data_IF_331216566692
#
_entry.id   IF_331216566692
#
_cell.length_a   1.000
_cell.length_b   1.000
_cell.length_c   1.000
_cell.angle_alpha   90.00
_cell.angle_beta   90.00
_cell.angle_gamma   90.00
#
_symmetry.space_group_name_H-M   'P 1'
#
loop_
_entity.id
_entity.type
_entity.pdbx_description
1 polymer ?
#
# COMPACT_ATOMS: atom_id res chain seq x y z
N UNK A 1 9.23 -23.90 -13.02
CA UNK A 1 9.01 -22.57 -13.99
C UNK A 1 8.51 -22.63 -15.36
N UNK A 2 7.42 -22.23 -15.88
CA UNK A 2 7.53 -22.11 -17.10
C UNK A 2 7.28 -20.53 -17.49
N UNK A 3 7.90 -20.22 -18.89
CA UNK A 3 8.54 -18.85 -19.37
C UNK A 3 7.44 -18.87 -20.76
N UNK A 4 7.01 -17.83 -21.12
CA UNK A 4 6.47 -17.51 -22.23
C UNK A 4 6.87 -16.57 -23.08
N UNK A 5 7.12 -17.14 -24.34
CA UNK A 5 7.90 -16.14 -25.25
C UNK A 5 7.20 -16.43 -26.28
N UNK A 6 7.13 -15.10 -27.00
CA UNK A 6 6.59 -14.05 -28.28
C UNK A 6 7.69 -14.52 -29.09
N UNK A 7 8.12 -15.47 -30.10
CA UNK A 7 9.42 -15.49 -30.69
C UNK A 7 9.01 -14.01 -32.22
N UNK A 8 7.59 -13.83 -32.68
CA UNK A 8 7.29 -12.79 -33.34
C UNK A 8 5.99 -12.34 -33.13
N UNK A 9 6.09 -11.29 -33.50
CA UNK A 9 4.68 -10.39 -33.15
C UNK A 9 3.43 -11.06 -34.34
N UNK A 10 3.86 -11.81 -35.15
CA UNK A 10 2.44 -12.67 -35.76
C UNK A 10 2.16 -13.72 -34.61
N UNK A 11 2.76 -14.63 -33.74
CA UNK A 11 2.20 -15.63 -33.59
C UNK A 11 1.56 -14.62 -32.22
N UNK A 12 1.37 -13.78 -31.83
CA UNK A 12 0.64 -13.34 -30.72
C UNK A 12 -0.77 -13.99 -30.30
N UNK A 13 -1.52 -14.00 -31.03
CA UNK A 13 -2.83 -15.30 -30.77
C UNK A 13 -2.19 -16.13 -30.32
N UNK A 14 -1.21 -16.99 -30.96
CA UNK A 14 -0.78 -18.53 -30.16
C UNK A 14 -0.28 -18.47 -29.24
N UNK A 15 0.39 -17.45 -28.45
CA UNK A 15 1.07 -17.11 -27.48
C UNK A 15 0.00 -16.86 -26.41
N UNK A 16 -1.07 -15.89 -26.17
CA UNK A 16 -2.30 -15.94 -25.66
C UNK A 16 -3.12 -17.22 -25.86
N UNK A 17 -3.45 -17.92 -26.55
CA UNK A 17 -4.17 -18.71 -26.57
C UNK A 17 -3.20 -20.10 -25.33
N UNK A 18 -1.73 -20.18 -25.74
CA UNK A 18 -1.26 -21.05 -25.01
C UNK A 18 -0.90 -20.63 -23.63
N UNK A 19 -0.79 -18.98 -23.08
CA UNK A 19 -0.96 -18.88 -21.67
C UNK A 19 -1.83 -18.49 -20.75
N UNK A 20 -3.06 -18.25 -21.49
CA UNK A 20 -4.29 -18.60 -20.74
C UNK A 20 -5.12 -20.10 -20.66
N UNK A 21 -4.64 -20.82 -21.72
CA UNK A 21 -5.00 -22.27 -21.55
C UNK A 21 -4.35 -22.48 -19.97
N UNK A 22 -2.87 -22.46 -20.07
CA UNK A 22 -2.28 -23.15 -19.02
C UNK A 22 -2.47 -22.33 -17.35
N UNK A 23 -3.31 -21.15 -17.60
CA UNK A 23 -3.16 -20.25 -16.42
C UNK A 23 -4.38 -21.02 -15.92
N UNK A 24 -5.24 -21.02 -16.78
CA UNK A 24 -6.88 -21.58 -16.44
C UNK A 24 -7.73 -20.82 -15.28
N UNK A 25 -8.61 -20.86 -14.82
CA UNK A 25 -9.76 -19.72 -14.56
C UNK A 25 -9.79 -19.75 -13.05
N UNK A 26 -9.00 -20.61 -12.34
CA UNK A 26 -8.09 -20.39 -10.41
C UNK A 26 -6.97 -19.78 -10.48
N UNK A 27 -6.54 -18.71 -10.70
CA UNK A 27 -5.26 -18.41 -10.54
C UNK A 27 -5.21 -17.03 -9.55
N UNK A 28 -4.33 -17.10 -8.77
CA UNK A 28 -3.76 -15.30 -8.47
C UNK A 28 -2.67 -14.91 -9.24
N UNK A 29 -2.60 -13.71 -9.51
CA UNK A 29 -1.36 -13.19 -10.02
C UNK A 29 -1.07 -12.66 -9.17
N UNK A 30 0.33 -12.54 -8.76
CA UNK A 30 1.56 -12.08 -7.89
C UNK A 30 2.16 -11.01 -9.01
N UNK A 31 2.93 -9.56 -8.54
CA UNK A 31 3.45 -9.36 -9.63
C UNK A 31 4.11 -8.17 -9.08
N UNK A 32 4.74 -7.26 -9.24
CA UNK A 32 5.81 -6.47 -9.45
C UNK A 32 5.42 -4.94 -9.67
N UNK A 33 4.72 -3.89 -9.90
CA UNK A 33 3.87 -3.10 -9.92
C UNK A 33 2.88 -3.36 -11.49
N UNK A 34 2.92 -4.79 -11.64
CA UNK A 34 2.15 -5.25 -12.83
C UNK A 34 0.56 -4.72 -13.02
N UNK A 35 0.03 -4.54 -12.13
CA UNK A 35 -1.47 -3.61 -11.86
C UNK A 35 -1.50 -2.58 -12.76
N UNK A 36 -0.28 -1.68 -12.84
CA UNK A 36 -0.27 -0.36 -12.94
C UNK A 36 0.38 -0.46 -15.27
N UNK A 37 1.17 -1.59 -15.01
CA UNK A 37 2.09 -1.56 -16.17
C UNK A 37 1.88 -2.65 -16.79
N UNK A 38 2.15 -3.69 -16.62
CA UNK A 38 1.82 -5.17 -17.44
C UNK A 38 0.58 -5.27 -17.92
N UNK A 39 -0.69 -5.84 -16.63
CA UNK A 39 -1.67 -5.79 -17.10
C UNK A 39 -2.71 -5.24 -17.73
N UNK A 40 -2.36 -3.50 -17.73
CA UNK A 40 -3.15 -3.24 -18.49
C UNK A 40 -2.55 -2.99 -19.87
N UNK A 41 -1.12 -3.48 -20.32
CA UNK A 41 -0.52 -4.30 -21.65
C UNK A 41 -1.40 -5.32 -21.99
N UNK A 42 -1.49 -6.50 -21.52
CA UNK A 42 -2.00 -7.51 -21.43
C UNK A 42 -3.34 -6.91 -21.79
N UNK A 43 -4.15 -6.43 -21.58
CA UNK A 43 -6.03 -6.00 -21.58
C UNK A 43 -5.81 -5.83 -22.82
N UNK A 44 -4.82 -4.83 -23.31
CA UNK A 44 -4.60 -3.91 -24.63
C UNK A 44 -4.68 -5.37 -25.57
N UNK A 45 -3.48 -5.30 -25.52
CA UNK A 45 -3.18 -6.50 -26.70
C UNK A 45 -4.07 -7.84 -26.94
N UNK A 46 -4.78 -8.35 -25.73
CA UNK A 46 -5.84 -9.26 -25.79
C UNK A 46 -6.76 -9.08 -26.87
N UNK A 47 -7.24 -7.40 -26.76
CA UNK A 47 -8.51 -7.07 -27.12
C UNK A 47 -8.12 -7.22 -29.23
N UNK A 48 -7.06 -7.13 -29.34
CA UNK A 48 -6.64 -7.29 -30.97
C UNK A 48 -6.89 -8.82 -31.02
N UNK A 49 -6.71 -10.13 -30.46
CA UNK A 49 -6.85 -11.72 -30.68
C UNK A 49 -8.03 -12.05 -30.06
N UNK A 50 -8.80 -11.26 -29.53
CA UNK A 50 -9.54 -11.93 -28.40
C UNK A 50 -10.55 -12.90 -29.15
N UNK A 51 -10.95 -12.67 -30.22
CA UNK A 51 -11.73 -13.88 -30.90
C UNK A 51 -11.09 -15.03 -31.53
N UNK A 52 -9.85 -14.65 -31.56
CA UNK A 52 -8.80 -16.12 -31.70
C UNK A 52 -8.03 -16.92 -30.53
N UNK A 53 -8.93 -16.71 -29.19
CA UNK A 53 -7.75 -16.64 -28.11
C UNK A 53 -8.62 -16.85 -26.60
N UNK A 54 -8.96 -17.61 -25.61
CA UNK A 54 -9.59 -17.36 -24.22
C UNK A 54 -9.97 -15.90 -23.73
N UNK A 55 -10.80 -15.87 -22.97
CA UNK A 55 -11.23 -14.73 -21.95
C UNK A 55 -10.10 -14.68 -21.15
N UNK A 56 -9.52 -13.03 -20.94
CA UNK A 56 -8.62 -13.05 -19.97
C UNK A 56 -9.45 -13.74 -18.65
N UNK A 57 -8.70 -13.76 -17.78
CA UNK A 57 -9.82 -14.67 -16.14
C UNK A 57 -9.80 -13.65 -15.34
N UNK A 58 -10.62 -13.23 -14.45
CA UNK A 58 -11.40 -12.78 -13.53
C UNK A 58 -10.44 -13.43 -12.46
N UNK A 59 -9.43 -12.54 -11.82
CA UNK A 59 -8.38 -13.22 -11.06
C UNK A 59 -7.96 -12.32 -9.99
N UNK A 60 -8.04 -12.23 -8.43
CA UNK A 60 -7.17 -11.57 -7.90
C UNK A 60 -5.85 -11.49 -7.99
N UNK A 61 -5.46 -10.20 -7.95
CA UNK A 61 -3.99 -9.84 -8.55
C UNK A 61 -3.43 -9.11 -7.19
N UNK A 62 -2.27 -9.84 -7.22
CA UNK A 62 -1.16 -9.32 -5.75
C UNK A 62 -0.43 -8.45 -6.09
N UNK A 63 -0.32 -7.22 -5.89
CA UNK A 63 1.22 -6.27 -6.36
C UNK A 63 1.82 -5.64 -5.52
N UNK A 64 2.67 -6.63 -5.24
CA UNK A 64 4.11 -6.60 -4.01
C UNK A 64 4.69 -5.32 -3.97
N UNK A 65 4.44 -4.63 -4.65
CA UNK A 65 5.23 -3.00 -4.69
C UNK A 65 4.07 -2.11 -4.20
N UNK A 66 3.22 -2.14 -3.95
CA UNK A 66 1.72 -2.04 -3.01
C UNK A 66 1.92 -2.03 -1.67
N UNK A 67 2.57 -4.21 -1.68
CA UNK A 67 2.56 -4.23 -0.45
C UNK A 67 3.38 -3.75 0.39
N UNK A 68 4.38 -4.01 -0.09
CA UNK A 68 6.13 -3.30 -0.01
C UNK A 68 6.14 -1.78 0.60
N UNK A 69 5.34 -0.72 -0.10
CA UNK A 69 4.88 0.67 0.32
C UNK A 69 4.52 0.67 1.56
N UNK A 70 3.24 -0.43 1.53
CA UNK A 70 2.38 -0.28 2.79
C UNK A 70 3.46 -0.52 4.13
N UNK A 71 4.07 -1.81 4.23
CA UNK A 71 4.83 -2.85 5.36
C UNK A 71 6.25 -1.95 5.40
N UNK A 72 6.53 -1.49 4.28
CA UNK A 72 7.84 -0.31 4.75
C UNK A 72 7.83 1.28 4.45
N UNK A 73 6.33 1.73 4.63
CA UNK A 73 6.33 3.07 4.65
C UNK A 73 7.55 3.57 5.56
N UNK A 74 8.18 5.01 4.85
CA UNK A 74 8.86 5.81 5.35
C UNK A 74 10.14 5.29 5.83
N UNK A 75 10.69 3.76 4.99
CA UNK A 75 11.84 3.41 5.77
C UNK A 75 12.96 3.11 4.40
N UNK A 76 12.49 3.51 3.40
CA UNK A 76 13.37 3.18 2.38
C UNK A 76 12.92 4.20 1.32
N UNK A 77 14.16 4.42 0.59
CA UNK A 77 14.20 5.70 -0.55
C UNK A 77 13.54 5.56 -1.77
N UNK A 78 13.81 4.13 -1.73
CA UNK A 78 13.15 3.63 -3.45
C UNK A 78 12.51 2.01 -2.80
N UNK A 79 11.72 1.57 -3.59
CA UNK A 79 10.38 0.82 -3.88
C UNK A 79 10.64 0.19 -5.38
N UNK A 80 12.18 0.28 -6.00
CA UNK A 80 12.42 -0.83 -6.78
C UNK A 80 12.23 -2.42 -6.81
N UNK A 81 12.16 -3.41 -7.51
CA UNK A 81 12.68 -4.78 -7.17
C UNK A 81 13.76 -5.31 -6.57
N UNK A 82 14.96 -4.33 -7.53
CA UNK A 82 16.62 -4.28 -6.74
C UNK A 82 16.32 -4.06 -5.45
N UNK A 83 16.09 -2.95 -4.89
CA UNK A 83 16.44 -2.64 -3.90
C UNK A 83 15.48 -3.43 -2.96
N UNK A 84 14.73 -4.09 -3.32
CA UNK A 84 13.94 -5.25 -2.25
C UNK A 84 14.86 -6.19 -2.19
N UNK A 85 15.03 -6.76 -3.61
CA UNK A 85 16.26 -7.93 -3.28
C UNK A 85 17.33 -7.68 -2.47
N UNK A 86 17.97 -6.91 -2.28
CA UNK A 86 19.17 -6.42 -1.38
C UNK A 86 18.21 -6.72 0.12
N UNK A 87 17.70 -6.13 0.41
CA UNK A 87 16.17 -6.62 1.51
C UNK A 87 16.29 -7.72 2.12
N UNK A 88 15.65 -8.33 1.36
CA UNK A 88 15.53 -10.18 1.38
C UNK A 88 16.76 -10.80 1.08
N UNK A 89 18.26 -10.19 0.73
CA UNK A 89 18.98 -11.09 0.70
C UNK A 89 19.33 -11.85 -0.17
N UNK A 90 18.91 -11.66 -1.60
CA UNK A 90 18.56 -12.06 -2.82
C UNK A 90 19.91 -11.24 -3.87
N UNK A 91 21.14 -11.85 -4.75
CA UNK A 91 21.53 -11.48 -5.18
C UNK A 91 21.89 -11.84 -6.34
N UNK A 92 21.99 -11.17 -7.48
CA UNK A 92 21.75 -11.89 -8.99
C UNK A 92 23.58 -11.48 -9.61
N UNK A 93 23.78 -13.14 -10.19
CA UNK A 93 24.75 -12.87 -10.36
C UNK A 93 24.83 -12.58 -12.03
N UNK A 94 25.22 -11.18 -12.66
CA UNK A 94 25.54 -11.06 -13.92
C UNK A 94 23.81 -10.75 -14.65
N UNK A 95 23.43 -9.76 -13.70
CA UNK A 95 22.40 -9.21 -14.19
C UNK A 95 22.28 -7.99 -15.54
N UNK A 96 21.16 -8.53 -16.76
CA UNK A 96 21.19 -7.31 -18.01
C UNK A 96 19.88 -6.27 -17.32
N UNK A 97 20.62 -5.03 -17.60
CA UNK A 97 19.39 -4.19 -17.26
C UNK A 97 18.28 -4.48 -18.24
N UNK A 98 16.84 -4.12 -17.19
CA UNK A 98 16.00 -4.13 -17.80
C UNK A 98 15.38 -3.25 -18.77
N UNK A 99 15.98 -2.34 -18.83
CA UNK A 99 15.64 -1.61 -20.17
C UNK A 99 16.39 -2.07 -21.73
N UNK A 100 17.15 -2.71 -20.95
CA UNK A 100 17.57 -3.41 -22.45
C UNK A 100 16.75 -4.29 -23.16
N UNK A 101 16.06 -5.13 -23.02
CA UNK A 101 15.05 -5.97 -22.85
C UNK A 101 14.23 -6.15 -24.58
N UNK A 102 13.52 -4.67 -24.59
CA UNK A 102 12.92 -4.05 -25.82
C UNK A 102 14.18 -4.06 -26.96
N UNK A 103 15.09 -3.78 -26.40
CA UNK A 103 16.45 -3.32 -27.69
C UNK A 103 16.74 -5.17 -28.09
N UNK A 104 16.84 -5.84 -27.35
CA UNK A 104 17.30 -7.63 -27.79
C UNK A 104 16.51 -8.59 -28.15
N UNK A 105 15.12 -7.78 -27.41
CA UNK A 105 13.76 -8.47 -28.23
C UNK A 105 13.63 -8.21 -29.81
N UNK A 106 14.07 -7.10 -30.37
CA UNK A 106 14.01 -6.56 -32.01
C UNK A 106 15.48 -7.12 -32.40
N UNK A 107 16.38 -6.72 -32.02
CA UNK A 107 17.51 -8.01 -32.43
C UNK A 107 17.34 -9.47 -32.42
N UNK A 108 16.87 -9.87 -31.90
CA UNK A 108 16.09 -11.71 -32.04
C UNK A 108 15.46 -11.61 -33.29
N UNK A 109 14.32 -10.51 -33.34
CA UNK A 109 13.09 -10.68 -33.63
C UNK A 109 13.87 -10.75 -36.08
N UNK A 110 15.02 -9.99 -35.56
CA UNK A 110 15.84 -9.26 -37.34
C UNK A 110 16.63 -10.63 -37.24
N UNK A 111 17.73 -11.08 -36.32
CA UNK A 111 18.45 -11.84 -36.32
C UNK A 111 18.13 -13.48 -36.16
N UNK A 112 17.34 -13.66 -35.49
CA UNK A 112 16.99 -14.87 -35.37
C UNK A 112 18.00 -15.80 -34.17
N UNK A 113 18.71 -15.66 -33.56
CA UNK A 113 19.46 -16.02 -32.85
C UNK A 113 18.86 -15.95 -31.31
N UNK A 114 18.68 -17.31 -30.96
CA UNK A 114 18.25 -17.23 -29.35
C UNK A 114 19.28 -16.69 -28.59
N UNK A 115 20.38 -16.81 -28.78
CA UNK A 115 21.38 -16.06 -27.66
C UNK A 115 21.44 -14.78 -26.97
N UNK A 116 20.20 -13.76 -28.20
CA UNK A 116 20.40 -12.68 -27.51
C UNK A 116 19.68 -12.34 -26.85
N UNK A 117 18.27 -13.47 -26.57
CA UNK A 117 17.56 -13.41 -25.67
C UNK A 117 17.93 -14.00 -24.46
N UNK A 118 18.85 -14.75 -24.26
CA UNK A 118 19.41 -15.65 -23.13
C UNK A 118 19.30 -14.82 -21.72
N UNK A 119 19.95 -13.48 -21.83
CA UNK A 119 19.80 -12.44 -20.80
C UNK A 119 18.69 -11.93 -20.18
N UNK A 120 17.92 -11.71 -21.02
CA UNK A 120 16.32 -11.49 -20.86
C UNK A 120 15.75 -12.71 -20.34
N UNK A 121 15.99 -13.86 -20.39
CA UNK A 121 14.72 -14.98 -20.31
C UNK A 121 15.96 -14.74 -19.00
N UNK A 122 17.16 -15.01 -18.54
CA UNK A 122 17.67 -14.87 -17.26
C UNK A 122 16.90 -13.85 -16.11
N UNK A 123 17.33 -12.53 -16.82
CA UNK A 123 16.88 -11.09 -16.15
C UNK A 123 15.05 -11.71 -15.51
N UNK A 124 14.11 -12.18 -16.74
CA UNK A 124 12.40 -12.20 -15.77
C UNK A 124 12.86 -13.59 -15.16
N UNK A 125 13.47 -14.38 -15.39
CA UNK A 125 13.40 -15.64 -14.41
C UNK A 125 14.33 -15.39 -12.76
N UNK A 126 15.00 -14.29 -12.48
CA UNK A 126 15.65 -14.19 -11.65
C UNK A 126 14.62 -12.90 -10.59
N UNK A 127 13.64 -12.09 -11.36
CA UNK A 127 12.48 -11.16 -11.51
C UNK A 127 11.25 -12.19 -11.15
N UNK A 128 11.05 -13.07 -11.24
CA UNK A 128 9.83 -14.04 -10.73
C UNK A 128 10.41 -15.06 -9.21
N UNK A 129 11.91 -15.46 -9.12
CA UNK A 129 12.40 -16.13 -7.65
C UNK A 129 12.36 -14.67 -6.58
N UNK A 130 12.63 -13.85 -6.99
CA UNK A 130 12.78 -12.08 -6.06
C UNK A 130 11.32 -12.14 -5.49
N UNK A 131 10.56 -12.75 -6.49
CA UNK A 131 8.97 -12.26 -6.28
C UNK A 131 8.60 -13.74 -4.85
N UNK A 132 8.59 -14.51 -5.33
CA UNK A 132 8.41 -15.75 -4.36
C UNK A 132 9.33 -15.07 -3.02
N UNK A 133 10.69 -14.51 -2.76
CA UNK A 133 11.31 -14.37 -1.69
C UNK A 133 10.75 -13.48 -0.93
N UNK A 134 10.41 -12.47 -1.75
CA UNK A 134 9.44 -10.77 -1.09
C UNK A 134 8.42 -11.27 -0.70
N UNK A 135 7.12 -11.88 -1.17
CA UNK A 135 5.96 -12.84 -1.00
C UNK A 135 6.05 -13.12 0.57
N UNK A 136 7.12 -14.09 0.39
CA UNK A 136 7.52 -14.88 1.88
C UNK A 136 7.44 -14.18 3.20
N UNK A 137 8.77 -13.21 2.63
CA UNK A 137 9.20 -12.43 3.21
C UNK A 137 8.48 -11.42 4.36
N UNK A 138 7.02 -10.53 2.94
CA UNK A 138 6.43 -10.36 3.49
C UNK A 138 4.95 -10.16 4.56
N UNK A 139 4.69 -11.57 3.90
CA UNK A 139 3.95 -12.76 4.81
C UNK A 139 4.50 -13.14 5.81
N UNK A 140 5.48 -13.54 6.21
CA UNK A 140 6.59 -13.80 7.32
C UNK A 140 5.99 -12.37 8.35
N UNK A 141 6.14 -11.13 8.20
CA UNK A 141 6.03 -10.06 8.41
C UNK A 141 4.69 -9.54 9.45
N UNK A 142 3.68 -10.22 8.44
CA UNK A 142 2.10 -9.94 8.81
C UNK A 142 1.80 -11.08 9.57
N UNK A 143 1.97 -12.44 9.70
CA UNK A 143 2.05 -14.02 10.70
C UNK A 143 2.67 -14.30 11.44
N UNK A 144 4.20 -13.58 11.68
CA UNK A 144 4.72 -13.66 12.94
C UNK A 144 5.12 -12.35 13.29
N UNK A 145 3.96 -11.31 13.74
CA UNK A 145 4.25 -10.22 14.56
C UNK A 145 5.47 -10.31 15.39
N UNK A 146 5.90 -10.77 16.57
CA UNK A 146 6.93 -10.74 17.28
C UNK A 146 8.12 -10.99 16.59
N UNK A 147 8.11 -10.85 15.23
CA UNK A 147 9.92 -10.93 14.99
C UNK A 147 9.97 -10.09 14.14
N UNK A 148 8.75 -8.64 13.41
CA UNK A 148 8.72 -7.29 13.17
C UNK A 148 9.11 -6.25 13.58
N UNK A 149 10.32 -5.45 13.25
CA UNK A 149 10.45 -4.51 13.96
C UNK A 149 9.34 -3.28 14.25
N UNK A 150 9.09 -2.14 15.10
CA UNK A 150 8.38 -1.66 15.62
C UNK A 150 7.24 -0.99 14.83
N UNK A 151 8.56 -0.21 13.53
CA UNK A 151 7.66 0.75 12.53
C UNK A 151 7.01 -0.15 11.47
N UNK A 152 7.75 -1.56 11.27
CA UNK A 152 6.88 -2.08 10.19
C UNK A 152 6.00 -2.99 10.95
N UNK A 153 6.00 -3.40 12.48
CA UNK A 153 4.64 -3.48 13.18
C UNK A 153 3.54 -2.43 13.18
N UNK A 154 3.93 -0.62 13.23
CA UNK A 154 2.87 0.04 13.27
C UNK A 154 2.48 -0.15 11.48
N UNK A 155 3.11 0.31 10.45
CA UNK A 155 2.97 0.20 9.17
C UNK A 155 2.00 -0.54 8.91
N UNK A 156 2.04 -2.77 9.29
CA UNK A 156 1.01 -3.59 9.40
C UNK A 156 -0.16 -3.23 9.90
N UNK A 157 -0.21 -2.79 10.96
CA UNK A 157 -1.20 -2.45 12.14
C UNK A 157 -2.26 -1.77 11.11
N UNK A 158 -1.68 -0.58 10.77
CA UNK A 158 -2.20 1.03 9.97
C UNK A 158 -2.58 0.29 8.53
N UNK A 159 -2.41 -0.63 8.24
CA UNK A 159 -2.87 -1.10 6.74
C UNK A 159 -3.99 -2.21 7.15
N UNK A 160 -3.88 -2.84 8.10
CA UNK A 160 -4.77 -4.05 8.20
C UNK A 160 -6.46 -3.38 8.56
N UNK A 161 -6.00 -1.62 8.87
CA UNK A 161 -7.43 -0.96 9.88
C UNK A 161 -7.77 -0.11 8.47
N UNK A 162 -7.30 -0.36 7.39
CA UNK A 162 -7.74 0.34 5.98
C UNK A 162 -8.47 -0.57 5.50
N UNK A 163 -7.93 -2.02 5.39
CA UNK A 163 -8.71 -2.97 5.39
C UNK A 163 -10.02 -3.25 5.74
N UNK A 164 -10.14 -3.50 7.01
CA UNK A 164 -11.01 -3.12 7.87
C UNK A 164 -11.00 -4.62 8.85
N UNK A 165 -9.38 -5.08 8.64
CA UNK A 165 -9.30 -6.19 9.89
C UNK A 165 -9.29 -5.74 10.76
N UNK A 166 -10.03 -5.82 11.86
CA UNK A 166 -9.62 -4.93 13.04
C UNK A 166 -9.14 -5.50 14.36
N UNK A 167 -9.62 -6.88 14.25
CA UNK A 167 -8.63 -8.10 15.06
C UNK A 167 -7.28 -7.93 15.10
N UNK A 168 -6.63 -8.54 13.80
CA UNK A 168 -5.07 -8.11 13.53
C UNK A 168 -4.62 -6.87 13.50
N UNK A 169 -5.56 -5.84 13.01
CA UNK A 169 -4.58 -4.56 13.27
C UNK A 169 -4.50 -4.29 14.74
N UNK A 170 -5.29 -4.74 15.57
CA UNK A 170 -5.26 -4.16 17.18
C UNK A 170 -4.18 -4.79 17.54
N UNK A 171 -3.66 -6.00 17.22
CA UNK A 171 -2.69 -7.54 17.40
C UNK A 171 -1.61 -6.69 17.31
N UNK A 172 -1.21 -6.37 15.87
CA UNK A 172 -0.08 -5.73 15.66
C UNK A 172 0.19 -4.28 16.35
N UNK A 173 -0.37 -3.37 16.65
CA UNK A 173 -0.41 -2.28 17.46
C UNK A 173 0.13 -2.85 19.16
N UNK A 174 -0.69 -4.10 19.66
CA UNK A 174 0.09 -4.25 20.67
C UNK A 174 1.73 -4.62 21.19
N UNK A 175 2.05 -5.40 19.55
CA UNK A 175 3.83 -5.41 19.28
C UNK A 175 4.15 -4.07 19.26
N UNK A 176 4.16 -2.96 19.16
CA UNK A 176 4.61 -1.47 18.77
C UNK A 176 5.21 -1.13 20.10
N UNK A 177 6.51 -1.00 20.71
CA UNK A 177 6.98 -0.53 21.90
C UNK A 177 6.53 1.06 21.90
N UNK A 178 6.63 2.15 21.04
CA UNK A 178 6.55 3.14 20.84
C UNK A 178 5.76 3.69 19.86
N UNK A 179 4.40 4.12 19.61
CA UNK A 179 3.66 4.86 18.57
C UNK A 179 4.24 5.80 17.56
N UNK A 180 4.33 6.36 16.89
CA UNK A 180 4.23 7.51 16.11
C UNK A 180 3.03 8.15 16.43
N UNK A 181 3.25 9.52 16.43
CA UNK A 181 1.73 10.27 16.23
C UNK A 181 0.18 9.69 15.31
N UNK A 182 1.12 9.39 14.41
CA UNK A 182 0.44 8.82 12.88
C UNK A 182 -0.38 7.77 13.57
N UNK A 183 -0.07 6.89 14.58
CA UNK A 183 -0.03 5.55 15.24
C UNK A 183 -0.90 5.54 16.14
N UNK A 184 -1.06 6.63 16.46
CA UNK A 184 -1.88 6.89 17.69
C UNK A 184 -3.23 7.42 17.62
N UNK A 185 -2.65 8.35 16.09
CA UNK A 185 -4.06 8.39 15.54
C UNK A 185 -4.92 7.40 15.29
N UNK A 186 -4.21 6.80 14.13
CA UNK A 186 -4.98 5.48 13.27
C UNK A 186 -5.37 4.24 15.02
N UNK A 187 -4.57 3.89 15.79
CA UNK A 187 -5.11 2.71 16.76
C UNK A 187 -6.51 3.71 17.56
N UNK A 188 -6.54 5.33 18.22
CA UNK A 188 -7.91 5.71 18.13
C UNK A 188 -9.21 5.81 17.43
N UNK A 189 -8.69 6.15 15.85
CA UNK A 189 -9.96 5.36 14.54
C UNK A 189 -10.61 3.96 15.34
N UNK A 190 -9.44 3.11 15.05
CA UNK A 190 -9.76 1.77 15.30
C UNK A 190 -10.68 1.33 16.77
N UNK A 191 -10.29 2.09 17.71
CA UNK A 191 -10.86 1.68 19.64
C UNK A 191 -12.15 2.58 18.79
N UNK A 192 -12.29 3.47 18.13
CA UNK A 192 -13.51 4.06 17.84
C UNK A 192 -14.40 2.93 16.97
N UNK A 193 -14.13 2.58 15.83
CA UNK A 193 -14.58 1.57 15.28
C UNK A 193 -15.24 0.08 16.08
N UNK A 194 -14.64 0.00 17.05
CA UNK A 194 -14.87 -1.09 18.17
C UNK A 194 -15.45 -0.70 19.07
N UNK A 195 -16.32 0.85 18.93
CA UNK A 195 -17.00 1.22 20.53
C UNK A 195 -15.95 1.52 21.66
N UNK A 196 -14.65 1.21 21.55
CA UNK A 196 -14.04 1.46 23.07
C UNK A 196 -13.74 3.25 23.36
N UNK A 197 -14.97 3.88 23.62
CA UNK A 197 -14.62 5.24 23.51
C UNK A 197 -13.30 5.43 24.41
N UNK A 198 -13.25 5.37 25.43
CA UNK A 198 -12.26 5.93 27.00
C UNK A 198 -10.23 5.60 26.17
N UNK A 199 -10.55 4.15 25.27
CA UNK A 199 -8.96 3.95 24.65
C UNK A 199 -9.52 4.90 23.19
N UNK A 200 -10.08 5.10 22.51
CA UNK A 200 -9.95 5.97 21.43
C UNK A 200 -9.62 7.60 22.21
N UNK A 201 -10.34 7.72 22.97
CA UNK A 201 -10.19 8.73 23.94
C UNK A 201 -8.27 9.50 23.58
N UNK A 202 -7.57 8.83 24.86
CA UNK A 202 -6.28 8.22 25.50
C UNK A 202 -5.57 8.40 24.00
N UNK A 203 -5.49 7.53 23.25
CA UNK A 203 -4.85 7.32 21.95
C UNK A 203 -5.12 8.72 20.90
N UNK A 204 -6.65 9.32 21.10
CA UNK A 204 -6.39 10.80 20.70
C UNK A 204 -5.80 11.96 21.06
N UNK A 205 -5.72 11.73 21.99
CA UNK A 205 -4.94 12.43 23.41
C UNK A 205 -2.98 12.84 22.83
N UNK A 206 -2.52 11.15 23.14
CA UNK A 206 -1.44 10.62 22.69
C UNK A 206 -0.65 11.05 21.49
N UNK A 207 -1.78 11.40 20.35
CA UNK A 207 -1.42 11.10 19.07
C UNK A 207 -0.92 12.84 18.96
N UNK A 208 -1.34 13.43 20.12
CA UNK A 208 -0.48 15.07 19.73
C UNK A 208 -0.77 15.66 18.35
N UNK A 209 -1.79 15.75 17.72
CA UNK A 209 -2.59 16.07 15.98
C UNK A 209 -3.81 17.26 16.12
N UNK A 210 -3.97 17.97 15.06
CA UNK A 210 -4.80 18.14 14.77
C UNK A 210 -6.26 17.33 14.83
N UNK A 211 -6.14 16.17 14.16
CA UNK A 211 -7.42 15.43 14.34
C UNK A 211 -7.73 14.54 15.11
N UNK A 212 -6.43 14.08 16.04
CA UNK A 212 -6.65 13.97 17.07
C UNK A 212 -7.68 14.76 18.26
N UNK A 213 -7.10 16.26 18.15
CA UNK A 213 -8.01 16.92 19.05
C UNK A 213 -9.37 17.32 18.58
N UNK A 214 -9.30 17.17 17.32
CA UNK A 214 -10.70 17.38 16.84
C UNK A 214 -12.06 15.91 16.71
N UNK A 215 -11.49 14.80 17.07
CA UNK A 215 -12.14 13.99 17.50
C UNK A 215 -12.38 14.00 18.91
N UNK A 216 -10.94 14.33 20.04
CA UNK A 216 -11.29 14.67 21.31
C UNK A 216 -13.05 15.43 21.55
N UNK A 217 -12.62 16.61 20.57
CA UNK A 217 -13.81 17.88 21.00
C UNK A 217 -14.78 17.66 20.32
N UNK A 218 -15.12 16.12 19.02
CA UNK A 218 -16.38 15.36 18.87
C UNK A 218 -16.49 14.41 20.41
N UNK A 219 -16.04 13.36 21.09
CA UNK A 219 -16.32 12.84 22.45
C UNK A 219 -16.39 13.44 23.14
N UNK A 220 -16.07 15.13 23.86
CA UNK A 220 -16.29 15.63 24.77
C UNK A 220 -17.59 16.44 24.52
N UNK A 221 -18.00 16.82 23.47
CA UNK A 221 -19.64 17.63 22.58
C UNK A 221 -20.64 16.16 22.80
N UNK A 222 -20.12 15.14 22.18
CA UNK A 222 -21.47 14.11 22.03
C UNK A 222 -21.57 12.77 23.46
N UNK A 223 -20.34 12.73 23.56
CA UNK A 223 -20.64 11.54 24.26
C UNK A 223 -20.29 11.95 26.04
N UNK A 224 -19.29 12.83 26.38
CA UNK A 224 -18.49 13.37 27.57
C UNK A 224 -19.92 15.11 27.61
N UNK A 225 -20.51 15.12 26.71
CA UNK A 225 -21.65 16.38 27.41
C UNK A 225 -20.94 17.95 27.47
N UNK A 226 -20.27 17.55 27.44
CA UNK A 226 -19.32 18.77 27.83
C UNK A 226 -18.98 19.66 27.12
N UNK A 227 -19.20 20.82 26.66
CA UNK A 227 -19.58 21.61 25.44
C UNK A 227 -18.64 22.55 25.84
N UNK A 228 -18.02 22.83 27.21
CA UNK A 228 -16.11 23.42 27.26
C UNK A 228 -15.29 23.15 27.03
N UNK A 229 -15.05 21.37 27.50
CA UNK A 229 -13.91 20.76 27.15
C UNK A 229 -14.08 20.72 25.84
N UNK A 230 -15.36 20.26 25.17
CA UNK A 230 -15.20 20.63 23.28
C UNK A 230 -14.43 21.23 22.93
N UNK A 231 -15.08 22.90 23.76
CA UNK A 231 -14.40 24.25 22.97
C UNK A 231 -12.63 24.07 23.24
N UNK A 232 -12.26 24.25 24.53
CA UNK A 232 -10.92 23.47 24.78
C UNK A 232 -9.72 22.69 24.27
N UNK A 233 -10.29 21.44 23.56
CA UNK A 233 -9.72 20.85 22.24
C UNK A 233 -10.07 21.10 21.09
N UNK A 234 -11.41 22.12 20.80
CA UNK A 234 -10.92 22.88 19.10
C UNK A 234 -10.15 23.79 19.38
N UNK A 235 -9.80 24.87 20.43
CA UNK A 235 -8.54 25.99 20.46
C UNK A 235 -7.51 24.78 20.14
N UNK A 236 -7.16 23.43 20.78
CA UNK A 236 -5.56 23.11 20.66
C UNK A 236 -5.59 22.38 19.28
N UNK A 237 -6.82 21.98 18.42
CA UNK A 237 -6.71 21.90 17.51
C UNK A 237 -6.07 23.05 16.07
N UNK A 238 -6.59 24.50 16.94
CA UNK A 238 -6.41 25.53 15.95
C UNK A 238 -4.98 25.93 16.69
N UNK A 239 -4.38 25.70 17.34
CA UNK A 239 -3.21 25.87 17.64
C UNK A 239 -2.34 24.80 17.18
N UNK A 240 -2.49 23.50 17.19
CA UNK A 240 -1.51 22.72 16.16
C UNK A 240 -1.36 23.12 14.51
N UNK A 241 -2.61 23.96 13.98
CA UNK A 241 -2.76 23.76 12.54
C UNK A 241 -1.69 24.91 12.19
N UNK A 242 -1.94 26.05 13.47
CA UNK A 242 -1.10 27.28 12.97
C UNK A 242 0.22 27.22 13.40
N UNK A 243 0.79 26.28 14.02
CA UNK A 243 2.49 26.41 14.39
C UNK A 243 2.79 25.26 13.28
N UNK A 244 2.05 24.24 12.94
CA UNK A 244 2.41 23.66 11.44
C UNK A 244 2.76 24.58 9.72
N UNK A 245 3.79 23.63 9.28
CA UNK A 245 3.33 24.46 7.86
C UNK A 245 2.28 23.31 7.23
N UNK A 246 1.64 24.23 6.19
CA UNK A 246 0.51 23.67 5.53
C UNK A 246 0.50 24.30 4.31
N UNK A 247 -0.42 23.69 3.28
CA UNK A 247 -0.68 24.22 1.99
C UNK A 247 -2.08 25.28 2.29
N UNK A 248 -1.24 26.71 2.18
CA UNK A 248 -2.35 28.13 2.55
C UNK A 248 -3.93 27.38 1.93
N UNK A 249 -4.03 27.24 1.21
CA UNK A 249 -5.50 26.55 0.98
C UNK A 249 -6.71 25.46 1.75
N UNK A 250 -5.50 24.59 2.51
CA UNK A 250 -5.79 23.76 3.17
C UNK A 250 -5.86 24.23 4.18
N UNK A 251 -4.94 25.26 5.49
CA UNK A 251 -4.83 25.66 6.38
C UNK A 251 -6.11 26.86 6.22
N UNK A 252 -6.38 27.68 5.52
CA UNK A 252 -7.62 28.03 5.39
C UNK A 252 -8.96 27.76 5.80
N UNK A 253 -9.09 26.42 4.86
CA UNK A 253 -10.20 25.86 4.97
C UNK A 253 -10.81 24.96 6.45
N UNK A 254 -9.46 24.39 6.53
CA UNK A 254 -9.10 23.79 8.22
C UNK A 254 -9.50 25.23 9.25
N UNK A 255 -9.02 26.41 8.86
CA UNK A 255 -9.27 27.21 10.20
C UNK A 255 -10.96 27.72 9.95
N UNK A 256 -11.43 27.70 8.83
CA UNK A 256 -12.71 28.19 8.61
C UNK A 256 -13.73 27.33 9.39
N UNK A 257 -13.34 25.90 9.19
CA UNK A 257 -14.36 24.81 10.05
C UNK A 257 -14.13 24.73 11.61
N UNK A 258 -12.87 25.08 12.11
CA UNK A 258 -12.43 25.35 13.66
C UNK A 258 -13.34 26.40 14.01
N UNK A 259 -13.45 27.83 12.95
CA UNK A 259 -14.25 28.75 13.21
C UNK A 259 -15.62 28.62 13.18
N UNK A 260 -16.47 28.11 12.60
CA UNK A 260 -18.06 27.50 12.84
C UNK A 260 -18.04 26.51 13.89
N UNK A 261 -17.21 25.50 13.98
CA UNK A 261 -17.35 24.60 15.52
C UNK A 261 -17.56 25.52 17.15
N UNK A 262 -16.13 26.15 16.94
CA UNK A 262 -16.07 27.54 18.26
C UNK A 262 -17.09 28.26 18.70
N UNK A 263 -17.47 28.58 17.07
CA UNK A 263 -19.12 30.18 17.17
C UNK A 263 -20.13 29.29 17.57
N UNK A 264 -20.32 27.83 17.53
CA UNK A 264 -21.40 26.77 17.71
C UNK A 264 -21.26 26.21 18.80
N UNK A 265 -20.10 26.01 19.80
CA UNK A 265 -19.82 25.56 20.81
C UNK A 265 -19.40 26.94 21.87
N UNK A 266 -19.40 28.25 21.58
CA UNK A 266 -19.86 29.05 22.50
C UNK A 266 -21.24 29.63 22.99
N UNK A 267 -21.72 29.40 22.16
CA UNK A 267 -23.67 29.53 22.13
C UNK A 267 -23.84 28.66 23.26
N UNK A 268 -22.95 27.18 22.99
CA UNK A 268 -23.87 25.53 23.76
C UNK A 268 -23.25 26.26 25.39
N UNK A 269 -21.73 27.03 25.39
CA UNK A 269 -20.95 27.10 26.68
C UNK A 269 -22.16 28.42 27.48
N UNK A 270 -22.99 28.99 26.71
CA UNK A 270 -23.72 30.52 27.37
C UNK A 270 -25.10 29.97 27.71
N UNK A 271 -25.34 28.98 27.02
CA UNK A 271 -27.05 28.20 27.38
C UNK A 271 -27.00 27.17 28.76
#
# INVERSE_FOLDING_TARGET
MRQYFLPHPHFEAAFYHHFLHDIGDDVRFVTYNGKSFDWPQIKTRHVFVRERVPRLPKVGHLDLLHVARRIFKGMYDSYRLTAMEERIGFEREGDLPGFLAPMHYFQYVEHQQPEIMMGVLQHHLDDCLTLVGLYDACNRLVTHRAEAPSPIQENIAIWLADLGIHEESHAHFQQVKELSSEGWLRQGYLHKKMKNHEQARDCFLKSDSYLGYLELAKWAEHIAKNPVLAYDYTERARQHVERHHWLITKKERILAELDHRERRLKRKCNS
#
